data_IF_589103403779
#
_entry.id   IF_589103403779
#
_cell.length_a   1.000
_cell.length_b   1.000
_cell.length_c   1.000
_cell.angle_alpha   90.00
_cell.angle_beta   90.00
_cell.angle_gamma   90.00
#
_symmetry.space_group_name_H-M   'P 1'
#
loop_
_entity.id
_entity.type
_entity.pdbx_description
1 polymer ?
#
# COMPACT_ATOMS: atom_id res chain seq x y z
N UNK A 1 50.98 1.85 -14.80
CA UNK A 1 49.52 1.63 -15.62
C UNK A 1 49.20 3.07 -16.33
N UNK A 2 48.66 2.56 -17.83
CA UNK A 2 48.38 4.11 -18.54
C UNK A 2 47.17 4.86 -17.94
N UNK A 3 46.32 5.49 -18.68
CA UNK A 3 45.07 6.18 -18.89
C UNK A 3 44.11 5.10 -19.03
N UNK A 4 44.87 4.27 -20.15
CA UNK A 4 43.99 3.32 -21.16
C UNK A 4 43.49 2.38 -20.11
N UNK A 5 44.43 1.43 -19.51
CA UNK A 5 44.37 0.51 -18.90
C UNK A 5 43.76 0.95 -17.41
N UNK A 6 43.89 2.40 -16.81
CA UNK A 6 43.65 2.36 -15.78
C UNK A 6 41.77 2.61 -15.81
N UNK A 7 40.95 3.06 -17.14
CA UNK A 7 39.87 3.35 -17.61
C UNK A 7 39.21 1.77 -17.53
N UNK A 8 40.01 0.61 -17.93
CA UNK A 8 39.35 -0.29 -18.19
C UNK A 8 39.51 -1.02 -16.72
N UNK A 9 40.26 -0.77 -16.08
CA UNK A 9 39.95 -1.56 -14.52
C UNK A 9 38.98 -0.67 -13.47
N UNK A 10 39.17 0.75 -14.17
CA UNK A 10 37.69 1.16 -12.97
C UNK A 10 36.38 0.53 -13.36
N UNK A 11 36.36 0.55 -15.17
CA UNK A 11 35.33 -0.07 -15.80
C UNK A 11 34.86 -1.23 -15.30
N UNK A 12 35.86 -2.44 -15.27
CA UNK A 12 35.88 -3.34 -14.74
C UNK A 12 35.16 -3.62 -13.18
N UNK A 13 35.62 -2.67 -12.57
CA UNK A 13 34.81 -2.37 -11.22
C UNK A 13 33.55 -1.99 -11.01
N UNK A 14 33.48 -1.48 -11.85
CA UNK A 14 31.37 -1.20 -12.02
C UNK A 14 31.63 0.21 -11.72
N UNK A 15 33.57 1.18 -11.94
CA UNK A 15 33.45 2.96 -11.99
C UNK A 15 32.75 2.40 -13.35
N UNK A 16 32.17 3.43 -13.78
CA UNK A 16 31.88 3.88 -15.33
C UNK A 16 33.12 5.11 -15.73
N UNK A 17 34.07 4.50 -16.11
CA UNK A 17 35.07 5.52 -16.43
C UNK A 17 35.24 5.60 -18.08
N UNK A 18 35.86 6.58 -18.46
CA UNK A 18 36.31 6.74 -20.14
C UNK A 18 37.47 7.21 -19.63
N UNK A 19 38.90 7.24 -20.57
CA UNK A 19 39.88 7.77 -20.67
C UNK A 19 40.02 9.23 -20.45
N UNK A 20 38.70 9.88 -21.10
CA UNK A 20 39.24 11.30 -20.61
C UNK A 20 38.54 11.54 -19.18
N UNK A 21 37.72 11.13 -18.38
CA UNK A 21 37.44 10.88 -17.33
C UNK A 21 38.10 10.65 -16.46
N UNK A 22 39.22 9.96 -16.24
CA UNK A 22 40.94 9.38 -15.79
C UNK A 22 41.19 10.48 -15.90
N UNK A 23 41.42 11.59 -17.06
CA UNK A 23 42.48 12.19 -17.34
C UNK A 23 41.97 13.43 -16.70
N UNK A 24 40.74 13.62 -16.62
CA UNK A 24 39.66 14.64 -15.94
C UNK A 24 39.91 14.73 -14.59
N UNK A 25 40.11 13.38 -13.66
CA UNK A 25 40.15 12.93 -12.51
C UNK A 25 41.74 13.41 -12.26
N UNK A 26 42.39 13.15 -12.99
CA UNK A 26 43.89 13.56 -12.55
C UNK A 26 44.35 14.88 -12.63
N UNK A 27 43.63 15.63 -13.48
CA UNK A 27 43.93 16.88 -13.50
C UNK A 27 43.48 17.77 -12.49
N UNK A 28 42.44 17.37 -11.98
CA UNK A 28 41.58 17.86 -10.62
C UNK A 28 41.75 17.34 -9.81
N UNK A 29 43.20 16.66 -9.60
CA UNK A 29 43.88 16.16 -8.39
C UNK A 29 43.40 15.02 -7.44
N UNK A 30 42.42 14.55 -8.00
CA UNK A 30 41.57 13.25 -7.21
C UNK A 30 42.17 12.25 -7.68
N UNK A 31 42.61 11.66 -8.74
CA UNK A 31 43.54 10.60 -8.84
C UNK A 31 44.97 10.96 -9.43
N UNK A 32 45.79 10.34 -8.58
CA UNK A 32 47.43 10.79 -8.45
C UNK A 32 47.64 9.99 -9.66
N UNK A 33 48.79 10.73 -10.42
CA UNK A 33 49.89 10.11 -11.55
C UNK A 33 51.25 11.29 -11.83
N UNK A 34 52.32 10.37 -12.35
CA UNK A 34 52.95 10.85 -12.32
C UNK A 34 52.69 11.02 -14.14
N UNK A 35 53.40 12.51 -14.05
CA UNK A 35 53.15 12.92 -15.43
C UNK A 35 54.76 12.70 -16.25
N UNK A 36 54.56 12.09 -17.35
CA UNK A 36 55.97 12.11 -18.06
C UNK A 36 56.06 12.81 -18.99
N UNK A 37 56.65 13.73 -19.10
CA UNK A 37 56.88 14.67 -20.35
C UNK A 37 58.00 14.51 -20.95
N UNK A 38 57.14 13.60 -22.73
CA UNK A 38 58.17 13.84 -23.80
C UNK A 38 57.20 14.68 -24.56
N UNK A 39 57.38 14.19 -26.19
CA UNK A 39 56.68 15.47 -27.05
C UNK A 39 55.37 15.13 -26.96
N UNK A 40 54.54 14.17 -26.18
CA UNK A 40 53.50 14.47 -25.53
C UNK A 40 53.65 13.92 -24.19
N UNK A 41 52.27 14.47 -23.53
CA UNK A 41 52.06 14.44 -22.12
C UNK A 41 51.16 12.96 -22.23
N UNK A 42 52.04 11.93 -21.14
CA UNK A 42 51.75 11.01 -20.69
C UNK A 42 51.29 11.19 -18.85
N UNK A 43 50.50 9.90 -18.49
CA UNK A 43 50.23 9.58 -17.24
C UNK A 43 50.55 8.26 -16.69
N UNK A 44 51.45 7.74 -15.51
CA UNK A 44 51.68 6.57 -15.24
C UNK A 44 50.97 6.94 -13.91
N UNK A 45 50.10 6.15 -13.79
CA UNK A 45 48.94 5.99 -12.60
C UNK A 45 49.35 4.60 -11.85
N UNK A 46 50.12 5.11 -10.46
CA UNK A 46 50.79 4.24 -9.62
C UNK A 46 49.29 2.78 -9.23
N UNK A 47 49.14 1.31 -9.07
CA UNK A 47 48.20 0.30 -9.38
C UNK A 47 47.76 0.76 -8.07
N UNK A 48 48.10 1.14 -6.75
CA UNK A 48 47.96 1.38 -4.96
C UNK A 48 47.24 3.05 -5.47
N UNK A 49 46.95 3.47 -6.26
CA UNK A 49 46.14 5.19 -6.08
C UNK A 49 45.12 4.79 -6.91
N UNK A 50 45.18 3.75 -7.81
CA UNK A 50 43.80 3.48 -8.62
C UNK A 50 43.43 2.91 -7.48
N UNK A 51 43.73 1.58 -6.93
CA UNK A 51 43.23 0.90 -5.88
C UNK A 51 42.12 1.73 -4.72
N UNK A 52 42.79 2.76 -4.66
CA UNK A 52 42.45 3.87 -3.36
C UNK A 52 41.24 4.49 -3.71
N UNK A 53 41.42 4.96 -5.08
CA UNK A 53 40.58 5.78 -5.43
C UNK A 53 39.58 4.50 -5.57
N UNK A 54 39.75 3.71 -6.60
CA UNK A 54 37.94 2.69 -6.84
C UNK A 54 37.70 2.12 -5.01
N UNK A 55 38.25 1.99 -4.05
CA UNK A 55 37.53 2.04 -2.99
C UNK A 55 36.95 3.17 -2.49
N UNK A 56 37.42 4.21 -2.70
CA UNK A 56 36.55 5.42 -2.04
C UNK A 56 35.66 6.13 -2.79
N UNK A 57 35.46 5.73 -4.54
CA UNK A 57 34.36 6.00 -4.94
C UNK A 57 33.14 4.87 -4.91
N UNK A 58 33.67 3.70 -4.44
CA UNK A 58 32.69 2.61 -4.19
C UNK A 58 31.96 3.09 -2.97
N UNK A 59 32.62 3.38 -1.79
CA UNK A 59 32.64 3.25 -0.48
C UNK A 59 31.49 4.69 -0.60
N UNK A 60 31.52 5.45 -1.14
CA UNK A 60 31.01 6.78 -0.81
C UNK A 60 29.90 6.74 -1.78
N UNK A 61 29.58 5.67 -3.12
CA UNK A 61 28.14 5.45 -3.75
C UNK A 61 27.56 4.60 -2.53
N UNK A 62 28.00 3.95 -1.60
CA UNK A 62 27.58 2.65 -0.94
C UNK A 62 26.69 3.96 0.25
N UNK A 63 27.67 4.66 0.86
CA UNK A 63 27.35 5.28 1.63
C UNK A 63 26.16 6.67 1.82
N UNK A 64 25.94 7.06 0.27
CA UNK A 64 24.77 7.67 -0.36
C UNK A 64 23.21 6.87 -0.16
N UNK A 65 23.62 5.25 -0.65
CA UNK A 65 22.52 4.41 -0.85
C UNK A 65 22.11 4.16 0.47
N UNK A 66 22.96 4.06 0.98
CA UNK A 66 22.47 3.47 2.80
C UNK A 66 21.53 4.93 3.19
N UNK A 67 22.09 5.92 3.23
CA UNK A 67 21.37 6.93 3.74
C UNK A 67 19.98 7.49 3.32
N UNK A 68 20.00 6.87 1.95
CA UNK A 68 18.83 7.03 1.13
C UNK A 68 17.92 5.88 1.66
N UNK A 69 18.29 4.90 1.74
CA UNK A 69 17.49 3.52 2.38
C UNK A 69 17.04 3.92 3.66
N UNK A 70 18.09 4.66 4.72
CA UNK A 70 17.75 4.84 5.96
C UNK A 70 16.47 5.91 6.06
N UNK A 71 16.72 6.83 5.24
CA UNK A 71 15.35 7.55 4.87
C UNK A 71 14.08 7.21 4.73
N UNK A 72 14.18 6.13 3.38
CA UNK A 72 13.41 5.64 2.76
C UNK A 72 12.77 4.89 4.15
N UNK A 73 13.77 4.18 4.81
CA UNK A 73 12.93 3.45 6.17
C UNK A 73 12.20 4.03 7.04
N UNK A 74 12.82 5.01 7.38
CA UNK A 74 12.69 5.81 8.38
C UNK A 74 10.68 6.53 8.37
N UNK A 75 10.76 6.82 6.82
CA UNK A 75 9.12 7.44 6.63
C UNK A 75 8.46 6.22 6.20
N UNK A 76 8.57 4.83 5.69
CA UNK A 76 7.89 3.71 5.91
C UNK A 76 7.59 3.31 7.20
N UNK A 77 8.33 3.80 8.42
CA UNK A 77 8.00 3.35 9.90
C UNK A 77 6.90 3.69 10.15
N UNK A 78 7.40 5.68 10.09
CA UNK A 78 5.91 5.95 10.25
C UNK A 78 4.66 5.99 9.90
N UNK A 79 4.75 5.50 8.96
CA UNK A 79 3.62 5.70 7.96
C UNK A 79 2.87 4.00 8.14
N UNK A 80 3.36 2.85 8.57
CA UNK A 80 2.88 1.27 9.33
C UNK A 80 2.47 2.42 10.97
N UNK A 81 3.18 3.10 11.65
CA UNK A 81 2.61 4.13 13.00
C UNK A 81 1.35 4.26 12.66
N UNK A 82 1.14 5.59 11.81
CA UNK A 82 0.17 5.90 11.53
C UNK A 82 -1.06 5.07 11.02
N UNK A 83 -1.14 3.99 10.29
CA UNK A 83 -1.67 3.26 9.83
C UNK A 83 -2.48 2.07 10.59
N UNK A 84 -1.65 1.87 11.31
CA UNK A 84 -2.01 1.31 12.85
C UNK A 84 -2.87 1.96 14.03
N UNK A 85 -2.78 3.00 14.30
CA UNK A 85 -3.40 3.75 14.89
C UNK A 85 -4.53 4.05 14.22
N UNK A 86 -4.63 4.16 12.72
CA UNK A 86 -6.19 4.15 11.51
C UNK A 86 -6.68 3.12 11.90
N UNK A 87 -6.24 2.06 11.58
CA UNK A 87 -7.00 0.85 12.05
C UNK A 87 -7.42 0.46 13.45
N UNK A 88 -7.07 0.55 14.65
CA UNK A 88 -7.18 0.67 15.75
C UNK A 88 -8.43 1.68 16.02
N UNK A 89 -8.37 2.83 15.41
CA UNK A 89 -10.02 3.47 15.45
C UNK A 89 -11.12 2.95 14.91
N UNK A 90 -10.70 2.41 13.33
CA UNK A 90 -11.93 1.66 12.96
C UNK A 90 -12.18 1.04 13.29
N UNK A 91 -11.14 -0.03 13.99
CA UNK A 91 -11.47 -1.48 15.17
C UNK A 91 -12.77 -0.78 16.08
N UNK A 92 -12.66 0.20 16.65
CA UNK A 92 -13.12 0.83 18.17
C UNK A 92 -14.47 1.44 17.68
N UNK A 93 -14.25 2.09 16.06
CA UNK A 93 -16.02 2.22 15.81
C UNK A 93 -16.84 1.61 15.35
N UNK A 94 -15.88 0.29 14.65
CA UNK A 94 -16.84 -0.80 14.24
C UNK A 94 -17.58 -1.60 15.72
N UNK A 95 -16.28 -1.55 16.78
CA UNK A 95 -17.38 -2.08 18.15
C UNK A 95 -18.09 -1.40 18.63
N UNK A 96 -18.05 -0.17 18.83
CA UNK A 96 -18.83 1.09 19.48
C UNK A 96 -20.33 0.71 18.23
N UNK A 97 -20.00 0.42 16.92
CA UNK A 97 -21.24 0.70 15.73
C UNK A 97 -22.02 -0.83 16.38
N UNK A 98 -21.25 -1.75 16.51
CA UNK A 98 -21.59 -3.16 16.93
C UNK A 98 -22.80 -3.07 18.51
N UNK A 99 -22.54 -2.32 19.02
CA UNK A 99 -23.13 -2.26 20.42
C UNK A 99 -24.07 -1.49 20.43
N UNK A 100 -24.25 -0.41 19.58
CA UNK A 100 -25.17 0.35 19.22
C UNK A 100 -26.45 -0.24 18.74
N UNK A 101 -25.86 -1.32 17.75
CA UNK A 101 -26.99 -2.35 16.66
C UNK A 101 -27.55 -3.36 17.71
N UNK A 102 -26.97 -3.70 18.45
CA UNK A 102 -27.41 -4.90 19.63
C UNK A 102 -28.46 -4.08 20.63
N UNK A 103 -27.83 -3.10 21.44
CA UNK A 103 -28.87 -2.48 21.92
C UNK A 103 -30.14 -1.93 21.01
N UNK A 104 -30.11 -1.38 20.10
CA UNK A 104 -31.57 -1.21 19.22
C UNK A 104 -31.92 -2.65 19.29
N UNK A 105 -31.72 -3.02 18.82
CA UNK A 105 -32.12 -4.55 18.47
C UNK A 105 -33.18 -5.14 19.55
N UNK A 106 -32.16 -5.23 20.91
CA UNK A 106 -33.03 -5.37 22.35
C UNK A 106 -33.43 -4.65 22.88
N UNK A 107 -33.35 -3.49 22.27
CA UNK A 107 -34.87 -2.16 22.66
C UNK A 107 -36.04 -2.49 21.56
N UNK A 108 -35.78 -2.87 20.66
CA UNK A 108 -36.84 -3.18 19.74
C UNK A 108 -37.71 -4.73 19.82
N UNK A 109 -36.90 -5.68 20.47
CA UNK A 109 -37.36 -6.71 20.90
C UNK A 109 -38.46 -6.60 22.23
N UNK A 110 -37.68 -5.62 23.39
CA UNK A 110 -38.41 -6.18 24.43
C UNK A 110 -39.52 -5.38 24.63
N UNK A 111 -40.49 -4.36 23.58
CA UNK A 111 -41.71 -3.84 23.29
C UNK A 111 -42.66 -4.26 22.08
N UNK A 112 -41.93 -4.73 21.40
CA UNK A 112 -42.83 -5.34 20.02
C UNK A 112 -43.64 -6.99 20.20
N UNK A 113 -44.59 -7.24 19.93
CA UNK A 113 -45.24 -7.84 18.88
C UNK A 113 -44.79 -8.06 17.50
N UNK A 114 -43.63 -8.65 16.83
CA UNK A 114 -43.30 -8.37 15.99
C UNK A 114 -44.92 -7.94 14.73
N UNK A 115 -45.12 -6.70 14.44
CA UNK A 115 -46.22 -6.32 13.81
C UNK A 115 -45.69 -6.47 12.67
N UNK A 116 -46.16 -7.03 11.33
CA UNK A 116 -45.43 -7.29 9.89
C UNK A 116 -46.13 -6.20 9.24
N UNK A 117 -47.13 -5.66 9.95
CA UNK A 117 -48.15 -4.47 8.80
C UNK A 117 -47.36 -3.21 9.25
N UNK A 118 -46.18 -2.82 10.45
CA UNK A 118 -45.43 -1.96 10.52
C UNK A 118 -44.23 -1.70 10.04
N UNK A 119 -43.65 -2.78 9.64
CA UNK A 119 -42.58 -3.22 8.37
C UNK A 119 -42.80 -2.44 7.33
N UNK A 120 -44.25 -3.28 6.89
CA UNK A 120 -44.46 -2.46 5.31
C UNK A 120 -45.19 -1.25 5.36
N UNK A 121 -45.37 -0.79 5.80
CA UNK A 121 -45.62 0.63 6.29
C UNK A 121 -47.34 0.30 6.33
N UNK A 122 -48.20 -0.50 6.65
CA UNK A 122 -49.15 -1.05 6.43
C UNK A 122 -50.20 -0.81 8.01
N UNK A 123 -51.32 -0.36 8.03
CA UNK A 123 -52.00 0.01 9.09
C UNK A 123 -52.50 -1.24 9.74
N UNK A 124 -52.46 -1.33 11.22
CA UNK A 124 -52.56 -2.39 12.17
C UNK A 124 -53.90 -3.74 11.57
N UNK A 125 -54.82 -3.03 11.62
CA UNK A 125 -55.81 -3.90 11.07
C UNK A 125 -56.20 -4.52 9.44
N UNK A 126 -54.73 -4.59 8.74
CA UNK A 126 -54.79 -5.29 7.44
C UNK A 126 -55.56 -6.29 6.93
N UNK A 127 -55.94 -6.43 6.06
CA UNK A 127 -56.55 -8.52 5.83
C UNK A 127 -55.31 -8.67 5.49
N UNK A 128 -55.22 -9.91 5.97
CA UNK A 128 -53.48 -11.27 5.88
C UNK A 128 -53.49 -10.83 4.16
N UNK A 129 -54.28 -11.11 3.52
CA UNK A 129 -54.36 -11.30 1.87
C UNK A 129 -53.65 -9.69 1.38
N UNK A 130 -54.04 -8.68 2.21
CA UNK A 130 -53.38 -7.61 1.41
C UNK A 130 -51.56 -7.55 1.63
N UNK A 131 -51.42 -7.70 3.29
CA UNK A 131 -49.84 -8.06 3.67
C UNK A 131 -49.46 -9.24 2.72
N UNK A 132 -49.57 -10.55 2.47
CA UNK A 132 -49.40 -11.21 1.65
C UNK A 132 -49.10 -10.53 -0.08
N UNK A 133 -49.86 -9.63 -0.44
CA UNK A 133 -49.36 -9.22 -1.49
C UNK A 133 -48.15 -7.88 -1.41
N UNK A 134 -48.12 -7.26 -0.40
CA UNK A 134 -46.88 -6.19 -0.32
C UNK A 134 -46.06 -7.19 -0.04
N UNK A 135 -45.67 -8.13 0.93
CA UNK A 135 -44.39 -9.36 0.84
C UNK A 135 -44.32 -9.57 -0.44
N UNK A 136 -44.90 -10.17 -1.12
CA UNK A 136 -44.83 -10.43 -2.47
C UNK A 136 -44.15 -9.45 -3.62
N UNK A 137 -44.67 -8.26 -3.42
CA UNK A 137 -43.90 -7.07 -4.06
C UNK A 137 -42.10 -6.47 -3.76
N UNK A 138 -42.36 -6.61 -2.50
CA UNK A 138 -40.82 -6.73 -1.88
C UNK A 138 -40.03 -8.11 -1.84
N UNK A 139 -40.46 -9.12 -2.13
CA UNK A 139 -39.54 -10.30 -2.45
C UNK A 139 -39.30 -10.06 -4.06
N UNK A 140 -40.30 -9.54 -4.34
CA UNK A 140 -39.77 -9.66 -6.01
C UNK A 140 -39.22 -8.22 -6.60
N UNK A 141 -38.93 -7.37 -5.88
CA UNK A 141 -37.84 -6.06 -5.45
C UNK A 141 -36.15 -6.58 -5.07
N UNK A 142 -36.47 -7.52 -4.25
CA UNK A 142 -35.55 -7.77 -3.73
C UNK A 142 -34.92 -9.38 -4.18
N UNK A 143 -35.09 -9.76 -4.79
CA UNK A 143 -34.76 -11.17 -6.06
C UNK A 143 -33.41 -10.68 -6.29
N UNK A 144 -32.29 -11.81 -6.08
CA UNK A 144 -31.14 -11.47 -6.60
C UNK A 144 -31.36 -11.56 -8.52
N UNK A 145 -31.96 -12.11 -9.02
CA UNK A 145 -31.79 -12.13 -10.51
C UNK A 145 -32.07 -10.70 -11.03
N UNK A 146 -33.12 -10.10 -10.16
CA UNK A 146 -33.08 -8.33 -10.61
C UNK A 146 -32.27 -7.55 -9.54
N UNK A 147 -31.12 -7.98 -9.20
CA UNK A 147 -29.70 -7.13 -8.49
C UNK A 147 -30.18 -6.62 -7.41
N UNK A 148 -31.54 -7.16 -6.85
CA UNK A 148 -31.88 -7.51 -5.57
C UNK A 148 -30.62 -8.13 -4.52
N UNK A 149 -30.46 -7.79 -3.10
CA UNK A 149 -29.56 -8.01 -2.03
C UNK A 149 -30.68 -9.48 -1.70
N UNK A 150 -29.93 -10.50 -1.63
CA UNK A 150 -29.88 -11.72 -1.70
C UNK A 150 -29.88 -12.86 -0.19
N UNK A 151 -29.38 -11.82 0.71
CA UNK A 151 -29.63 -11.90 2.64
C UNK A 151 -30.81 -10.98 2.93
N UNK A 152 -31.47 -9.72 2.18
CA UNK A 152 -32.29 -9.84 2.82
C UNK A 152 -33.61 -10.48 2.22
N UNK A 153 -33.59 -11.05 0.85
CA UNK A 153 -34.38 -12.16 0.17
C UNK A 153 -34.78 -13.00 0.92
N UNK A 154 -33.72 -13.73 1.85
CA UNK A 154 -33.68 -14.83 2.22
C UNK A 154 -34.92 -14.74 3.61
N UNK A 155 -34.51 -13.48 4.21
CA UNK A 155 -34.89 -13.15 5.88
C UNK A 155 -35.96 -12.53 5.20
N UNK A 156 -36.51 -12.03 4.27
CA UNK A 156 -38.08 -11.50 4.20
C UNK A 156 -38.76 -12.60 3.63
N UNK A 157 -38.42 -13.65 2.90
CA UNK A 157 -39.04 -15.26 2.64
C UNK A 157 -39.86 -16.21 3.87
N UNK A 158 -38.32 -16.16 4.09
CA UNK A 158 -38.88 -16.47 5.57
C UNK A 158 -40.01 -15.92 6.89
N UNK A 159 -39.76 -14.63 7.05
CA UNK A 159 -41.31 -14.14 7.41
C UNK A 159 -42.46 -13.95 6.18
N UNK A 160 -42.76 -13.98 5.19
CA UNK A 160 -43.94 -14.17 4.49
C UNK A 160 -44.05 -15.55 4.40
N UNK A 161 -43.31 -16.75 4.61
CA UNK A 161 -43.69 -18.17 4.75
C UNK A 161 -44.47 -18.67 6.15
N UNK A 162 -44.19 -17.53 7.46
CA UNK A 162 -44.69 -17.83 8.35
C UNK A 162 -45.95 -17.33 8.91
N UNK A 163 -45.99 -16.35 7.84
CA UNK A 163 -47.13 -15.41 7.27
C UNK A 163 -48.85 -16.67 6.76
N UNK A 164 -47.98 -17.30 5.95
CA UNK A 164 -48.36 -18.26 5.12
C UNK A 164 -49.27 -19.88 6.10
N UNK A 165 -48.34 -20.24 7.03
CA UNK A 165 -48.38 -21.13 7.92
C UNK A 165 -49.56 -20.51 8.73
#
# INVERSE_FOLDING_TARGET
>A
MTVREAAEQLTAAGIAASEDDVTSWIKQGKLKAESINRRTISYKIPVKDLIDFSIKMQTAELQSRLADCELEHTNLKDHVELLKTRVHIEQSKVRTLKRLLEEQILSSAEGSSFHYAELLGLEQDSDSRHLKREFKKLLKALHPDRAGDERLFKVFKEHYEKLKA
#
